data_IF_835891268986
#
_entry.id   IF_835891268986
#
_cell.length_a   1.000
_cell.length_b   1.000
_cell.length_c   1.000
_cell.angle_alpha   90.00
_cell.angle_beta   90.00
_cell.angle_gamma   90.00
#
_symmetry.space_group_name_H-M   'P 1'
#
loop_
_entity.id
_entity.type
_entity.pdbx_description
1 polymer ?
#
# COMPACT_ATOMS: atom_id res chain seq x y z
N UNK A 1 -7.68 12.07 -4.89
CA UNK A 1 -7.33 11.11 -3.20
C UNK A 1 -6.14 10.07 -4.31
N UNK A 2 -6.21 9.50 -5.29
CA UNK A 2 -5.47 8.13 -5.66
C UNK A 2 -3.89 9.18 -6.36
N UNK A 3 -4.30 10.33 -6.57
CA UNK A 3 -3.04 10.87 -7.43
C UNK A 3 -1.84 11.51 -6.09
N UNK A 4 -2.37 10.71 -4.83
CA UNK A 4 -1.11 10.99 -3.87
C UNK A 4 0.22 10.28 -4.19
N UNK A 5 -0.27 8.96 -4.26
CA UNK A 5 0.83 8.14 -4.96
C UNK A 5 0.93 7.70 -6.75
N UNK A 6 2.27 7.69 -6.63
CA UNK A 6 2.82 7.35 -8.05
C UNK A 6 2.63 6.40 -8.37
N UNK A 7 2.19 6.17 -9.77
CA UNK A 7 2.17 4.28 -10.60
C UNK A 7 3.73 4.46 -11.16
N UNK A 8 4.21 3.03 -10.14
CA UNK A 8 5.16 2.98 -10.15
C UNK A 8 6.01 1.37 -10.63
N UNK A 9 6.55 1.21 -11.84
CA UNK A 9 6.72 0.05 -11.94
C UNK A 9 8.32 -0.71 -11.51
N UNK A 10 7.92 -1.55 -10.63
CA UNK A 10 9.14 -2.19 -10.04
C UNK A 10 9.46 -3.40 -10.72
N UNK A 11 10.97 -3.56 -10.96
CA UNK A 11 11.65 -4.59 -11.34
C UNK A 11 12.53 -5.41 -10.17
N UNK A 12 12.42 -6.58 -10.65
CA UNK A 12 13.53 -6.97 -9.70
C UNK A 12 14.80 -6.87 -10.33
N UNK A 13 15.41 -6.29 -9.77
CA UNK A 13 17.20 -6.05 -9.87
C UNK A 13 17.86 -7.56 -10.15
N UNK A 14 18.77 -7.57 -11.04
CA UNK A 14 19.67 -9.13 -10.99
C UNK A 14 19.98 -9.32 -10.50
N UNK A 15 19.88 -10.00 -9.18
CA UNK A 15 20.69 -9.83 -7.93
C UNK A 15 21.36 -11.04 -8.11
N UNK A 16 22.55 -10.74 -8.26
CA UNK A 16 23.85 -11.30 -7.95
C UNK A 16 24.03 -11.76 -6.23
N UNK A 17 23.24 -12.68 -5.88
CA UNK A 17 24.14 -12.90 -4.75
C UNK A 17 25.23 -13.25 -4.02
N UNK A 18 25.95 -13.82 -5.16
CA UNK A 18 27.02 -14.74 -4.80
C UNK A 18 27.58 -13.94 -4.68
N UNK A 19 27.91 -12.34 -5.15
CA UNK A 19 28.55 -11.36 -5.49
C UNK A 19 28.58 -10.81 -3.84
N UNK A 20 27.28 -10.60 -3.54
CA UNK A 20 27.32 -9.75 -2.15
C UNK A 20 28.16 -11.08 -1.38
N UNK A 21 27.79 -12.20 -1.16
CA UNK A 21 28.73 -13.33 -0.30
C UNK A 21 30.01 -13.16 -0.83
N UNK A 22 30.59 -13.32 -1.89
CA UNK A 22 31.94 -13.12 -2.49
C UNK A 22 32.61 -11.64 -1.88
N UNK A 23 31.76 -10.82 -2.31
CA UNK A 23 32.66 -9.01 -1.82
C UNK A 23 32.49 -9.00 -0.13
N UNK A 24 31.81 -9.74 0.71
CA UNK A 24 31.70 -9.70 2.59
C UNK A 24 33.20 -10.45 2.45
N UNK A 25 33.41 -11.60 2.28
CA UNK A 25 35.08 -12.57 2.15
C UNK A 25 36.29 -11.61 1.82
N UNK A 26 35.88 -10.90 0.97
CA UNK A 26 37.08 -10.07 0.16
C UNK A 26 37.30 -8.94 1.63
N UNK A 27 35.95 -8.04 1.27
CA UNK A 27 36.08 -7.17 2.45
C UNK A 27 36.67 -7.36 4.24
N UNK A 28 36.43 -8.64 4.65
CA UNK A 28 37.12 -9.53 5.70
C UNK A 28 38.78 -9.74 5.43
N UNK A 29 39.49 -9.61 4.50
CA UNK A 29 40.78 -9.89 3.89
C UNK A 29 41.09 -8.79 4.08
N UNK A 30 40.52 -7.50 3.46
CA UNK A 30 41.22 -5.99 3.91
C UNK A 30 41.34 -5.90 5.06
N UNK A 31 42.67 -5.20 5.04
CA UNK A 31 42.65 -4.06 6.66
C UNK A 31 42.75 -3.14 6.50
N UNK A 32 41.35 -2.30 7.37
CA UNK A 32 41.91 -0.60 7.65
C UNK A 32 43.02 -0.42 7.58
N UNK A 33 43.53 0.62 7.55
CA UNK A 33 44.27 1.62 7.55
C UNK A 33 45.44 1.39 6.55
N UNK A 34 45.48 0.21 6.06
CA UNK A 34 46.22 -0.09 4.44
C UNK A 34 45.78 -0.41 3.38
N UNK A 35 44.37 -1.29 3.30
CA UNK A 35 43.92 -1.13 2.15
C UNK A 35 42.62 -0.09 1.98
N UNK A 36 42.10 0.16 3.11
CA UNK A 36 40.90 1.10 2.75
C UNK A 36 40.81 2.03 4.08
N UNK A 37 40.48 3.42 4.79
CA UNK A 37 40.19 3.94 5.32
C UNK A 37 38.49 4.41 5.73
N UNK A 38 38.47 4.98 7.17
CA UNK A 38 36.68 5.00 7.10
C UNK A 38 36.88 6.42 7.63
N UNK A 39 35.90 7.30 6.86
CA UNK A 39 35.65 8.37 6.95
C UNK A 39 34.08 8.45 8.33
N UNK A 40 34.43 8.72 9.07
CA UNK A 40 32.95 8.28 9.97
C UNK A 40 32.46 9.82 10.09
N UNK A 41 32.74 11.18 9.84
CA UNK A 41 32.04 12.17 9.19
C UNK A 41 31.07 12.12 8.44
N UNK A 42 31.49 11.23 6.83
CA UNK A 42 31.02 11.12 5.94
C UNK A 42 30.24 9.50 6.42
N UNK A 43 30.46 9.22 7.03
CA UNK A 43 29.77 7.33 7.41
C UNK A 43 29.75 6.75 5.99
N UNK A 44 31.50 6.78 5.40
CA UNK A 44 31.23 5.89 4.14
C UNK A 44 33.40 5.21 4.43
N UNK A 45 33.53 4.10 3.86
CA UNK A 45 34.69 3.80 3.82
C UNK A 45 35.12 4.25 2.64
N UNK A 46 36.91 4.69 2.71
CA UNK A 46 37.47 5.14 1.04
C UNK A 46 38.43 3.94 0.92
N UNK A 47 38.09 3.05 -0.23
CA UNK A 47 39.41 2.42 -0.70
C UNK A 47 40.51 2.45 -0.95
N UNK A 48 42.07 2.69 -0.59
CA UNK A 48 43.09 3.08 -1.44
C UNK A 48 43.57 2.05 -2.06
N UNK A 49 44.53 2.83 -2.76
CA UNK A 49 45.55 1.70 -4.16
C UNK A 49 45.77 0.68 -3.62
N UNK A 50 46.59 0.46 -2.84
CA UNK A 50 46.99 -1.12 -2.01
C UNK A 50 45.41 -2.31 -2.36
N UNK A 51 44.63 -1.07 -1.53
CA UNK A 51 43.48 -2.04 -1.55
C UNK A 51 42.85 -2.14 -2.68
N UNK A 52 42.81 -1.92 -3.51
CA UNK A 52 42.31 -1.75 -4.56
C UNK A 52 43.23 -3.03 -5.64
N UNK A 53 44.13 -3.08 -5.61
CA UNK A 53 45.29 -3.80 -6.10
C UNK A 53 45.16 -5.64 -4.98
N UNK A 54 44.88 -5.17 -4.29
CA UNK A 54 44.36 -6.49 -3.68
C UNK A 54 43.18 -7.06 -3.50
N UNK A 55 41.92 -6.14 -3.37
CA UNK A 55 41.03 -6.61 -3.95
C UNK A 55 40.64 -7.31 -5.31
N UNK A 56 41.16 -6.87 -6.35
CA UNK A 56 41.68 -7.49 -7.82
C UNK A 56 42.32 -8.69 -7.66
N UNK A 57 43.23 -8.90 -7.06
CA UNK A 57 44.21 -9.93 -6.88
C UNK A 57 43.24 -11.29 -6.27
N UNK A 58 42.31 -10.76 -5.21
CA UNK A 58 41.54 -11.68 -4.76
C UNK A 58 39.84 -12.35 -5.71
N UNK A 59 39.60 -11.27 -6.05
CA UNK A 59 38.88 -11.45 -6.96
C UNK A 59 39.03 -12.67 -8.37
N UNK A 60 40.32 -12.50 -8.78
CA UNK A 60 41.09 -12.61 -9.38
C UNK A 60 40.42 -11.84 -11.11
N UNK A 61 40.42 -10.81 -10.90
CA UNK A 61 40.11 -9.64 -11.98
C UNK A 61 40.72 -8.84 -12.13
N UNK A 62 40.65 -8.05 -13.53
CA UNK A 62 41.85 -7.40 -13.65
C UNK A 62 41.68 -5.59 -13.58
N UNK A 63 39.99 -5.43 -13.10
CA UNK A 63 39.57 -4.17 -13.60
C UNK A 63 38.30 -3.90 -12.40
N UNK A 64 37.93 -3.31 -11.01
CA UNK A 64 36.80 -3.41 -10.47
C UNK A 64 35.94 -2.52 -10.86
N UNK A 65 36.03 -1.70 -11.97
CA UNK A 65 35.18 -0.85 -12.30
C UNK A 65 34.35 -1.16 -13.78
N UNK A 66 34.83 -1.89 -14.01
CA UNK A 66 34.23 -2.83 -15.81
C UNK A 66 32.57 -2.87 -15.96
N UNK A 67 32.49 -2.10 -16.62
CA UNK A 67 30.69 -1.26 -16.38
C UNK A 67 30.19 -3.21 -17.05
N UNK A 68 30.72 -4.04 -17.68
CA UNK A 68 30.23 -5.24 -17.90
C UNK A 68 30.32 -6.31 -16.74
N UNK A 69 31.15 -6.24 -16.07
CA UNK A 69 31.11 -6.90 -14.68
C UNK A 69 31.54 -5.99 -13.39
N UNK A 70 30.33 -5.20 -12.69
CA UNK A 70 30.86 -3.91 -11.92
C UNK A 70 30.93 -4.57 -10.38
N UNK A 71 32.41 -4.59 -9.58
CA UNK A 71 32.71 -5.02 -8.96
C UNK A 71 33.07 -4.15 -7.57
N UNK A 72 33.43 -2.87 -7.81
CA UNK A 72 33.26 -2.06 -6.93
C UNK A 72 32.47 -1.46 -5.97
N UNK A 73 31.04 -1.34 -6.41
CA UNK A 73 29.98 -1.05 -5.59
C UNK A 73 29.54 -2.21 -4.56
N UNK A 74 30.02 -3.43 -4.86
CA UNK A 74 29.94 -4.67 -3.51
C UNK A 74 30.71 -4.72 -2.91
N UNK A 75 31.74 -4.34 -3.32
CA UNK A 75 33.10 -4.28 -2.43
C UNK A 75 33.12 -3.05 -1.31
N UNK A 76 32.37 -1.91 -1.56
CA UNK A 76 32.38 -0.38 -1.45
C UNK A 76 30.71 -0.82 -0.40
N UNK A 77 30.17 -1.58 -0.57
CA UNK A 77 28.95 -1.84 0.68
C UNK A 77 29.09 -2.70 1.06
N UNK A 78 30.33 -3.87 0.89
CA UNK A 78 30.56 -4.91 2.29
C UNK A 78 31.46 -4.40 3.24
N UNK A 79 32.68 -2.98 2.87
CA UNK A 79 33.52 -2.62 3.63
C UNK A 79 32.54 -1.40 4.57
N UNK A 80 31.94 -0.89 3.87
CA UNK A 80 30.59 -0.02 4.46
C UNK A 80 29.78 -0.72 5.57
N UNK A 81 29.20 -2.09 5.73
CA UNK A 81 28.62 -2.84 5.68
C UNK A 81 29.00 -3.35 7.36
N UNK A 82 30.69 -3.58 6.79
CA UNK A 82 31.78 -4.47 8.02
C UNK A 82 31.78 -3.29 9.19
N UNK A 83 32.24 -2.21 8.30
CA UNK A 83 32.55 -0.88 9.51
C UNK A 83 31.69 0.23 10.41
N UNK A 84 30.73 0.36 9.58
CA UNK A 84 29.93 1.91 9.75
C UNK A 84 28.22 0.84 10.75
N UNK A 85 27.96 -0.23 10.01
CA UNK A 85 26.82 -0.96 10.27
C UNK A 85 27.27 -1.98 11.41
N UNK A 86 27.06 -1.94 12.02
CA UNK A 86 27.31 -2.70 13.51
C UNK A 86 25.82 -3.16 14.11
N UNK A 87 25.74 -4.80 14.33
CA UNK A 87 24.86 -5.10 15.05
C UNK A 87 24.45 -4.45 16.45
N UNK A 88 22.87 -4.60 16.47
CA UNK A 88 22.58 -3.85 18.11
C UNK A 88 22.92 -2.61 18.18
N UNK A 89 23.19 -1.58 17.10
CA UNK A 89 23.38 -0.22 17.00
C UNK A 89 22.35 0.40 15.36
N UNK A 90 23.10 0.01 14.14
CA UNK A 90 22.11 0.43 13.30
C UNK A 90 20.87 -0.52 13.11
N UNK A 91 20.99 -1.95 13.56
CA UNK A 91 20.05 -2.72 13.35
C UNK A 91 20.35 -3.83 13.89
N UNK A 92 19.40 -4.67 14.19
CA UNK A 92 18.99 -5.85 14.91
C UNK A 92 18.91 -7.28 14.02
N UNK A 93 18.78 -8.12 14.29
CA UNK A 93 18.60 -9.76 13.36
C UNK A 93 17.30 -10.24 14.38
N UNK A 94 16.22 -10.49 13.60
CA UNK A 94 15.31 -10.50 13.77
C UNK A 94 14.39 -11.87 13.24
N UNK A 95 13.87 -12.66 13.24
CA UNK A 95 13.51 -13.89 12.78
C UNK A 95 14.00 -14.28 11.13
N UNK A 96 15.50 -14.01 11.06
CA UNK A 96 16.22 -14.09 10.19
C UNK A 96 15.96 -12.83 8.95
N UNK A 97 15.77 -11.92 9.46
CA UNK A 97 15.75 -10.76 8.65
C UNK A 97 16.35 -9.61 9.41
N UNK A 98 16.73 -8.72 8.53
CA UNK A 98 17.82 -7.54 9.16
C UNK A 98 16.58 -6.22 9.72
N UNK A 99 16.43 -5.60 10.68
CA UNK A 99 15.67 -4.30 11.03
C UNK A 99 16.09 -3.32 11.66
N UNK A 100 16.18 -2.26 10.98
CA UNK A 100 16.99 -0.77 11.02
C UNK A 100 16.20 -0.41 12.22
N UNK A 101 17.25 -0.01 13.35
CA UNK A 101 17.42 0.89 14.29
C UNK A 101 17.45 2.04 13.99
N UNK A 102 16.42 3.11 14.39
CA UNK A 102 16.32 4.39 14.63
C UNK A 102 17.11 4.95 15.81
N UNK A 103 18.67 5.57 15.35
CA UNK A 103 19.63 5.59 16.28
C UNK A 103 19.41 6.43 17.50
N UNK A 104 18.49 7.05 16.60
CA UNK A 104 17.61 8.41 18.16
C UNK A 104 16.92 7.62 19.04
N UNK A 105 16.32 7.09 19.04
CA UNK A 105 14.84 6.30 19.65
C UNK A 105 15.17 5.20 20.22
N UNK A 106 16.09 4.30 19.23
CA UNK A 106 16.12 3.10 19.61
C UNK A 106 14.98 2.21 19.22
N UNK A 107 13.91 2.72 18.07
CA UNK A 107 13.24 1.73 17.94
C UNK A 107 13.16 0.79 16.45
N UNK A 108 12.46 -0.10 16.47
CA UNK A 108 12.60 -1.02 14.96
C UNK A 108 12.17 -0.40 14.00
N UNK A 109 12.58 0.13 12.90
CA UNK A 109 11.51 0.51 11.38
C UNK A 109 10.96 -0.16 10.83
N UNK A 110 10.39 -1.17 10.52
CA UNK A 110 9.69 -1.98 10.45
C UNK A 110 9.17 -1.80 8.80
N UNK A 111 9.64 -2.79 7.51
CA UNK A 111 9.72 -2.54 6.51
C UNK A 111 10.56 -1.97 6.04
N UNK A 112 11.25 -1.09 6.47
CA UNK A 112 12.50 -0.17 5.94
C UNK A 112 13.90 -0.97 5.22
N UNK A 113 14.24 -0.74 4.33
CA UNK A 113 15.63 -1.37 3.99
C UNK A 113 16.39 0.17 3.55
N UNK A 114 17.77 -0.56 3.29
CA UNK A 114 19.01 0.79 2.95
C UNK A 114 19.07 0.93 1.11
N UNK A 115 19.17 1.44 0.99
CA UNK A 115 19.37 1.87 -0.77
C UNK A 115 20.83 1.44 -1.18
N UNK A 116 20.37 1.12 -2.91
CA UNK A 116 22.02 1.09 -3.08
C UNK A 116 22.70 -0.29 -2.90
N UNK A 117 22.13 -1.41 -2.96
CA UNK A 117 22.43 -2.26 -2.27
C UNK A 117 23.06 -2.77 -0.80
N UNK A 118 23.18 -1.62 0.18
CA UNK A 118 23.74 -1.57 1.52
C UNK A 118 22.92 -2.58 1.82
N UNK A 119 21.57 -2.37 1.81
CA UNK A 119 20.94 -4.18 2.72
C UNK A 119 21.03 -5.05 2.50
N UNK A 120 21.69 -5.57 1.11
CA UNK A 120 22.04 -7.02 0.84
C UNK A 120 23.16 -7.58 1.49
N UNK A 121 24.19 -6.04 1.68
CA UNK A 121 25.25 -6.73 1.94
C UNK A 121 25.37 -6.86 3.27
N UNK A 122 24.48 -5.88 3.90
CA UNK A 122 24.57 -6.20 5.67
C UNK A 122 23.86 -7.43 5.86
N UNK A 123 22.65 -7.81 5.05
CA UNK A 123 22.26 -9.85 5.26
C UNK A 123 22.77 -10.81 4.95
N UNK A 124 24.13 -10.35 4.25
CA UNK A 124 25.15 -10.87 3.66
C UNK A 124 26.41 -11.13 4.68
N UNK A 125 26.62 -9.80 5.26
CA UNK A 125 27.38 -9.79 6.60
C UNK A 125 26.97 -10.57 7.88
N UNK A 126 25.87 -10.62 8.07
CA UNK A 126 25.28 -11.30 9.29
C UNK A 126 24.88 -12.92 8.91
N UNK A 127 25.14 -13.38 7.04
CA UNK A 127 24.87 -14.62 6.92
C UNK A 127 23.33 -14.81 6.95
N UNK A 128 22.48 -13.92 6.74
CA UNK A 128 21.21 -14.01 5.97
C UNK A 128 20.61 -14.35 4.91
N UNK A 129 19.46 -14.32 4.82
CA UNK A 129 19.14 -15.06 3.04
C UNK A 129 18.78 -13.42 2.30
N UNK A 130 19.88 -13.06 1.20
CA UNK A 130 20.15 -12.24 1.05
C UNK A 130 18.64 -12.22 -0.08
N UNK A 131 17.47 -11.12 0.22
CA UNK A 131 16.40 -10.57 -0.81
C UNK A 131 17.04 -9.83 -1.87
N UNK A 132 16.26 -9.80 -2.66
CA UNK A 132 16.21 -9.09 -3.85
C UNK A 132 15.60 -7.77 -3.75
N UNK A 133 16.82 -6.70 -4.32
CA UNK A 133 16.02 -5.54 -4.53
C UNK A 133 14.98 -5.42 -5.48
N UNK A 134 13.98 -4.45 -4.98
CA UNK A 134 13.06 -4.02 -5.63
C UNK A 134 13.74 -3.10 -6.51
N UNK A 135 13.69 -2.90 -7.59
CA UNK A 135 14.11 -1.61 -8.31
C UNK A 135 13.17 -0.81 -9.18
N UNK A 136 13.37 0.83 -8.96
CA UNK A 136 12.02 1.08 -9.66
C UNK A 136 12.00 1.12 -11.29
N UNK A 137 11.82 1.33 -12.22
CA UNK A 137 12.14 0.56 -13.85
C UNK A 137 11.22 2.43 -13.95
N UNK A 138 10.62 2.03 -13.84
CA UNK A 138 9.59 3.45 -14.30
C UNK A 138 9.06 4.21 -13.14
N UNK A 139 8.06 5.24 -13.60
CA UNK A 139 7.28 5.83 -12.14
C UNK A 139 7.04 7.22 -12.69
N UNK A 140 5.74 7.57 -12.71
CA UNK A 140 4.97 8.68 -13.43
C UNK A 140 3.60 8.38 -12.16
N UNK A 141 4.00 10.28 -12.13
CA UNK A 141 2.33 10.65 -11.24
C UNK A 141 1.30 10.62 -12.26
N UNK A 142 -0.27 10.91 -11.48
CA UNK A 142 -1.65 10.26 -11.72
C UNK A 142 -1.36 12.14 -13.06
N UNK A 143 -0.77 13.23 -11.98
CA UNK A 143 -0.52 14.41 -12.34
C UNK A 143 -0.41 14.59 -14.02
N UNK A 144 0.76 13.74 -13.85
CA UNK A 144 1.87 13.90 -14.98
C UNK A 144 1.21 13.63 -15.96
N UNK A 145 0.51 12.16 -15.98
CA UNK A 145 0.26 11.07 -16.65
C UNK A 145 -0.80 11.43 -17.45
N UNK A 146 -1.82 12.02 -16.73
CA UNK A 146 -3.10 12.35 -17.54
C UNK A 146 -3.05 14.14 -18.08
N UNK A 147 -2.10 14.89 -17.83
CA UNK A 147 -1.39 15.74 -18.47
C UNK A 147 -0.64 15.75 -20.09
N UNK A 148 -0.50 14.31 -20.35
CA UNK A 148 -0.13 13.68 -21.87
C UNK A 148 -1.28 13.64 -22.64
N UNK A 149 -2.41 13.80 -22.45
CA UNK A 149 -3.84 13.99 -23.02
C UNK A 149 -3.88 14.99 -23.57
N UNK A 150 -4.27 14.96 -25.13
CA UNK A 150 -4.27 16.14 -25.64
C UNK A 150 -6.06 16.85 -25.35
N UNK A 151 -6.93 15.90 -24.94
CA UNK A 151 -8.33 16.69 -24.43
C UNK A 151 -8.21 15.64 -22.99
N UNK A 152 -8.83 16.71 -22.08
CA UNK A 152 -9.64 15.76 -20.83
C UNK A 152 -10.90 16.10 -20.29
N UNK A 153 -11.63 15.44 -19.95
CA UNK A 153 -12.60 15.56 -19.02
C UNK A 153 -13.08 14.71 -18.12
N UNK A 154 -14.05 14.42 -17.09
CA UNK A 154 -14.12 14.10 -15.77
C UNK A 154 -15.38 14.62 -15.72
N UNK A 155 -16.22 13.63 -14.65
CA UNK A 155 -17.58 13.82 -13.71
C UNK A 155 -17.45 12.80 -12.51
N UNK A 156 -17.92 13.73 -11.62
CA UNK A 156 -18.11 12.80 -10.50
C UNK A 156 -19.29 14.07 -9.53
N UNK A 157 -19.58 13.48 -8.81
CA UNK A 157 -20.84 13.84 -8.16
C UNK A 157 -20.32 14.83 -7.05
N UNK A 158 -19.31 15.22 -6.58
CA UNK A 158 -18.50 15.75 -5.43
C UNK A 158 -17.28 16.82 -5.97
N UNK A 159 -16.92 16.64 -7.19
CA UNK A 159 -15.87 17.97 -7.59
C UNK A 159 -16.10 19.71 -7.05
N UNK A 160 -16.51 20.06 -6.69
CA UNK A 160 -16.54 21.63 -6.79
C UNK A 160 -16.25 22.00 -5.59
N UNK A 161 -15.79 20.98 -4.38
CA UNK A 161 -14.77 21.74 -3.15
C UNK A 161 -13.09 21.73 -4.02
N UNK A 162 -12.99 20.75 -4.79
CA UNK A 162 -11.59 20.72 -5.55
C UNK A 162 -11.37 21.44 -6.94
N UNK A 163 -12.44 22.13 -7.15
CA UNK A 163 -12.67 22.63 -8.65
C UNK A 163 -10.85 24.04 -8.56
N UNK A 164 -10.57 24.54 -7.75
CA UNK A 164 -9.42 24.72 -7.38
C UNK A 164 -8.25 24.02 -8.25
N UNK A 165 -8.18 23.13 -7.57
CA UNK A 165 -6.94 22.06 -7.74
C UNK A 165 -6.74 21.42 -9.21
N UNK A 166 -8.51 21.12 -9.63
CA UNK A 166 -8.34 20.47 -10.92
C UNK A 166 -8.16 22.27 -12.30
N UNK A 167 -8.62 23.26 -11.42
CA UNK A 167 -8.00 24.54 -12.65
C UNK A 167 -6.71 24.39 -12.63
N UNK A 168 -5.63 24.21 -11.28
CA UNK A 168 -4.96 24.66 -11.15
C UNK A 168 -3.71 23.73 -12.07
N UNK A 169 -4.07 22.19 -11.55
CA UNK A 169 -3.11 21.28 -12.17
C UNK A 169 -3.55 20.77 -12.95
N UNK A 170 -4.63 20.48 -13.75
CA UNK A 170 -5.11 19.92 -15.01
C UNK A 170 -5.74 20.86 -15.78
N UNK A 171 -5.83 22.71 -15.96
CA UNK A 171 -6.96 23.45 -16.65
C UNK A 171 -8.00 22.91 -16.74
N UNK A 172 -8.53 22.41 -15.88
CA UNK A 172 -10.10 21.82 -16.04
C UNK A 172 -11.03 22.59 -15.06
N UNK A 173 -12.27 23.26 -15.25
CA UNK A 173 -12.77 23.72 -15.31
C UNK A 173 -14.44 22.54 -14.50
N UNK A 174 -14.85 22.91 -13.19
CA UNK A 174 -15.92 22.39 -12.71
C UNK A 174 -16.90 23.25 -12.97
N UNK A 175 -17.65 22.59 -13.55
CA UNK A 175 -19.45 22.78 -13.62
C UNK A 175 -20.12 22.40 -13.16
N UNK A 176 -21.06 22.95 -11.89
CA UNK A 176 -22.08 21.94 -11.35
C UNK A 176 -23.14 22.04 -12.15
N UNK A 177 -23.88 20.79 -12.94
CA UNK A 177 -24.80 20.25 -13.64
C UNK A 177 -26.12 19.76 -12.71
N UNK A 178 -27.50 20.74 -13.06
CA UNK A 178 -28.54 20.71 -11.90
C UNK A 178 -28.70 19.30 -11.96
N UNK A 179 -29.60 18.66 -10.70
CA UNK A 179 -29.82 17.41 -10.56
C UNK A 179 -31.42 17.06 -11.52
N UNK A 180 -31.95 16.15 -12.34
CA UNK A 180 -32.69 15.76 -12.56
C UNK A 180 -33.70 15.83 -11.69
N UNK A 181 -34.16 16.00 -10.70
CA UNK A 181 -34.94 16.25 -9.48
C UNK A 181 -34.79 17.14 -7.93
N UNK A 182 -35.38 17.65 -7.45
CA UNK A 182 -35.07 18.10 -6.47
C UNK A 182 -34.70 17.35 -5.56
N UNK A 183 -33.51 17.54 -4.65
CA UNK A 183 -33.34 16.60 -3.56
C UNK A 183 -34.33 17.08 -2.60
N UNK A 184 -34.44 15.41 -1.74
CA UNK A 184 -35.54 15.39 -0.34
C UNK A 184 -34.38 14.88 0.55
N UNK A 185 -33.27 14.18 0.70
CA UNK A 185 -32.71 13.82 1.17
C UNK A 185 -32.08 14.79 2.43
N UNK A 186 -32.85 14.64 3.87
CA UNK A 186 -32.23 15.08 4.89
C UNK A 186 -30.97 15.08 5.55
N UNK A 187 -29.81 15.50 5.35
CA UNK A 187 -28.53 15.25 5.63
C UNK A 187 -28.49 15.64 7.39
N UNK A 188 -28.56 14.49 8.45
CA UNK A 188 -28.08 15.16 9.86
C UNK A 188 -27.22 15.35 10.63
N UNK A 189 -27.08 16.41 11.55
CA UNK A 189 -25.77 16.60 11.72
C UNK A 189 -25.01 15.31 12.43
N UNK A 190 -23.50 15.51 12.84
CA UNK A 190 -22.77 14.87 12.86
C UNK A 190 -22.82 14.42 14.90
N UNK A 191 -22.69 13.51 14.98
CA UNK A 191 -22.82 12.48 16.01
C UNK A 191 -21.04 12.22 16.98
N UNK A 192 -21.24 13.02 18.00
CA UNK A 192 -19.81 12.94 18.43
C UNK A 192 -19.93 12.43 20.13
N UNK A 193 -18.97 11.20 19.79
CA UNK A 193 -19.09 10.61 21.21
C UNK A 193 -17.85 10.44 21.88
N UNK A 194 -17.79 10.17 23.20
CA UNK A 194 -16.42 9.89 23.77
C UNK A 194 -15.47 8.70 23.65
N UNK A 195 -16.16 7.47 23.31
CA UNK A 195 -15.15 6.60 22.97
C UNK A 195 -15.73 5.87 21.88
N UNK A 196 -15.00 5.00 20.90
CA UNK A 196 -15.43 4.20 19.90
C UNK A 196 -16.63 2.95 20.52
N UNK A 197 -16.01 2.51 21.89
CA UNK A 197 -17.27 1.59 22.37
C UNK A 197 -18.44 2.12 22.48
N UNK A 198 -18.63 3.32 23.01
CA UNK A 198 -19.94 4.68 22.95
C UNK A 198 -20.39 4.74 21.40
N UNK A 199 -19.75 4.83 20.76
CA UNK A 199 -20.12 5.38 19.31
C UNK A 199 -20.52 4.18 18.68
N UNK A 200 -20.03 2.54 18.39
CA UNK A 200 -20.05 1.67 18.10
C UNK A 200 -21.83 0.91 18.50
N UNK A 201 -21.68 1.28 19.40
CA UNK A 201 -23.27 0.67 20.48
C UNK A 201 -24.19 1.83 20.19
N UNK A 202 -23.93 3.01 19.98
CA UNK A 202 -25.02 3.74 19.47
C UNK A 202 -25.54 3.94 17.81
N UNK A 203 -24.55 3.81 17.46
CA UNK A 203 -24.54 2.85 15.70
C UNK A 203 -25.59 1.79 15.55
N UNK A 204 -24.84 0.80 16.37
CA UNK A 204 -25.95 -0.60 16.18
C UNK A 204 -27.09 0.11 16.91
N UNK A 205 -27.79 0.44 17.78
CA UNK A 205 -29.16 0.37 18.27
C UNK A 205 -30.04 1.75 16.82
N UNK A 206 -29.13 2.57 16.36
CA UNK A 206 -29.85 3.40 15.22
C UNK A 206 -30.19 1.86 13.93
N UNK A 207 -29.22 1.46 13.67
CA UNK A 207 -29.20 0.21 12.63
C UNK A 207 -30.75 -0.82 12.99
N UNK A 208 -30.60 -0.99 14.51
CA UNK A 208 -31.69 -1.95 14.72
C UNK A 208 -33.30 -1.18 14.76
N UNK A 209 -33.25 -0.03 15.30
CA UNK A 209 -34.39 1.09 15.44
C UNK A 209 -34.80 1.44 13.59
N UNK A 210 -33.48 1.67 13.15
CA UNK A 210 -33.84 1.39 11.27
C UNK A 210 -34.46 0.12 10.71
N UNK A 211 -34.28 -0.84 11.15
CA UNK A 211 -34.48 -2.58 10.74
C UNK A 211 -35.83 -2.71 11.31
N UNK A 212 -36.41 -2.41 12.78
CA UNK A 212 -37.38 -2.43 12.90
C UNK A 212 -39.13 -2.42 12.55
N UNK A 213 -38.38 -0.75 11.82
CA UNK A 213 -39.81 -0.46 10.96
C UNK A 213 -39.73 -0.37 9.74
N UNK A 214 -38.55 -1.38 9.35
CA UNK A 214 -38.18 -1.78 8.04
C UNK A 214 -37.67 -1.06 6.98
N UNK A 215 -37.03 0.02 7.43
CA UNK A 215 -36.20 1.35 6.87
C UNK A 215 -34.55 0.49 6.03
N UNK A 216 -34.08 0.61 4.93
CA UNK A 216 -33.27 0.13 4.54
C UNK A 216 -31.99 1.19 5.04
N UNK A 217 -30.96 0.05 5.13
CA UNK A 217 -29.60 1.12 5.94
C UNK A 217 -28.47 0.38 5.05
N UNK A 218 -27.37 1.48 5.03
CA UNK A 218 -25.94 0.86 4.54
C UNK A 218 -25.04 1.94 5.28
N UNK A 219 -24.48 1.25 5.77
CA UNK A 219 -23.16 1.78 6.61
C UNK A 219 -22.01 1.52 6.27
N UNK A 220 -21.74 3.09 6.24
CA UNK A 220 -20.11 2.96 5.75
C UNK A 220 -19.13 2.76 6.79
N UNK A 221 -17.97 2.28 6.67
CA UNK A 221 -16.71 2.05 7.51
C UNK A 221 -15.48 2.46 6.61
N UNK A 222 -14.48 2.72 7.55
CA UNK A 222 -13.48 3.54 6.80
C UNK A 222 -12.29 2.29 6.54
N UNK A 223 -12.21 0.66 7.08
CA UNK A 223 -11.65 -0.11 7.47
C UNK A 223 -12.50 -1.56 7.27
N UNK A 224 -12.35 -2.96 7.53
CA UNK A 224 -12.44 -4.01 7.67
C UNK A 224 -12.84 -4.45 9.18
N UNK A 225 -11.72 -3.97 9.66
CA UNK A 225 -11.98 -4.54 11.34
C UNK A 225 -13.32 -3.56 11.94
N UNK A 226 -13.54 -2.64 11.77
CA UNK A 226 -14.32 -1.56 12.20
C UNK A 226 -16.01 -2.30 11.41
N UNK A 227 -16.19 -2.88 10.56
CA UNK A 227 -16.78 -3.59 9.85
C UNK A 227 -17.30 -4.33 10.49
N UNK A 228 -16.34 -5.64 10.82
CA UNK A 228 -16.39 -6.55 11.67
C UNK A 228 -16.99 -6.28 12.85
N UNK A 229 -16.55 -5.43 13.56
CA UNK A 229 -17.17 -4.81 14.89
C UNK A 229 -18.33 -5.12 14.98
N UNK A 230 -19.11 -4.13 14.12
CA UNK A 230 -20.72 -3.46 13.90
C UNK A 230 -21.20 -5.38 13.41
N UNK A 231 -20.95 -5.55 12.61
CA UNK A 231 -21.32 -7.21 12.23
C UNK A 231 -21.11 -7.94 13.51
N UNK A 232 -20.77 -7.63 14.69
CA UNK A 232 -20.97 -8.64 15.82
C UNK A 232 -21.82 -8.07 16.89
N UNK A 233 -21.74 -6.67 16.89
CA UNK A 233 -22.89 -6.17 17.48
C UNK A 233 -24.20 -6.35 17.07
N UNK A 234 -24.50 -6.39 15.64
CA UNK A 234 -25.50 -6.72 14.91
C UNK A 234 -26.10 -8.26 14.97
N UNK A 235 -25.17 -9.08 14.94
CA UNK A 235 -25.03 -10.49 15.19
C UNK A 235 -25.67 -10.69 17.04
N UNK A 236 -25.12 -9.71 17.68
CA UNK A 236 -26.03 -9.93 19.18
C UNK A 236 -27.08 -9.32 19.21
N UNK A 237 -27.47 -8.60 18.76
CA UNK A 237 -29.16 -7.99 18.32
C UNK A 237 -29.68 -8.41 17.54
N UNK A 238 -29.40 -9.69 16.64
CA UNK A 238 -30.34 -10.68 15.74
C UNK A 238 -30.64 -9.89 15.16
N UNK A 239 -29.82 -8.65 14.58
CA UNK A 239 -30.30 -8.21 12.80
C UNK A 239 -29.78 -8.70 11.57
N UNK A 240 -30.22 -9.27 10.80
CA UNK A 240 -29.73 -10.03 9.39
C UNK A 240 -28.83 -8.43 8.46
N UNK A 241 -27.97 -8.79 8.17
CA UNK A 241 -26.86 -8.11 7.73
C UNK A 241 -26.33 -8.77 6.26
N UNK A 242 -25.59 -7.27 5.31
CA UNK A 242 -24.36 -7.98 4.35
C UNK A 242 -23.38 -7.10 4.20
N UNK A 243 -22.62 -7.71 4.68
CA UNK A 243 -21.32 -7.32 4.48
C UNK A 243 -20.09 -7.08 3.42
N UNK A 244 -19.53 -6.16 3.13
CA UNK A 244 -18.80 -5.86 1.43
C UNK A 244 -17.67 -5.15 2.02
N UNK A 245 -16.30 -5.73 1.74
CA UNK A 245 -14.92 -5.56 2.08
C UNK A 245 -14.50 -5.19 1.26
N UNK A 246 -14.96 -4.85 -0.18
CA UNK A 246 -14.39 -4.35 -1.23
C UNK A 246 -12.67 -5.27 -1.92
N UNK A 247 -13.09 -6.41 -1.57
CA UNK A 247 -12.15 -7.09 -1.80
C UNK A 247 -12.17 -7.60 -3.47
N UNK A 248 -11.40 -7.50 -4.61
CA UNK A 248 -11.30 -7.38 -5.89
C UNK A 248 -11.92 -8.87 -6.50
N UNK A 249 -11.97 -9.97 -5.98
CA UNK A 249 -12.43 -10.92 -6.22
C UNK A 249 -14.12 -11.30 -5.77
N UNK A 250 -14.61 -10.40 -5.33
CA UNK A 250 -16.00 -9.81 -5.38
C UNK A 250 -16.61 -8.90 -5.53
N UNK A 251 -16.09 -7.87 -6.26
CA UNK A 251 -16.80 -7.28 -6.31
C UNK A 251 -17.79 -7.22 -7.66
N UNK A 252 -17.89 -8.45 -8.36
CA UNK A 252 -18.91 -8.86 -9.40
C UNK A 252 -20.01 -8.80 -8.45
N UNK A 253 -20.13 -9.57 -7.11
CA UNK A 253 -20.90 -10.20 -5.98
C UNK A 253 -21.54 -8.96 -4.92
N UNK A 254 -20.39 -8.13 -5.06
CA UNK A 254 -20.92 -6.96 -4.30
C UNK A 254 -21.73 -6.13 -4.53
N UNK A 255 -21.25 -5.79 -6.11
CA UNK A 255 -22.55 -4.85 -6.82
C UNK A 255 -24.09 -5.46 -6.76
N UNK A 256 -23.71 -7.05 -7.09
CA UNK A 256 -25.48 -7.44 -6.95
C UNK A 256 -26.06 -6.88 -5.42
N UNK A 257 -24.85 -7.02 -4.64
CA UNK A 257 -25.95 -7.14 -3.36
C UNK A 257 -25.97 -5.63 -3.17
N UNK A 258 -25.38 -4.33 -3.40
CA UNK A 258 -25.61 -3.68 -3.70
C UNK A 258 -26.64 -2.69 -4.02
N UNK A 259 -26.80 -3.57 -5.29
CA UNK A 259 -28.02 -2.99 -6.04
C UNK A 259 -29.64 -3.74 -5.83
N UNK A 260 -29.60 -4.22 -4.47
CA UNK A 260 -30.40 -4.84 -3.77
C UNK A 260 -30.85 -4.47 -2.35
N UNK A 261 -29.78 -3.20 -1.89
CA UNK A 261 -29.55 -2.86 -0.38
C UNK A 261 -30.80 -2.13 0.02
N UNK A 262 -31.90 -1.39 -1.34
CA UNK A 262 -32.85 -0.36 -0.98
C UNK A 262 -34.16 -1.31 -0.78
N UNK A 263 -33.61 -2.71 -0.43
CA UNK A 263 -35.28 -3.13 0.12
C UNK A 263 -35.77 -3.16 1.23
N UNK A 264 -36.77 -3.22 1.89
CA UNK A 264 -37.58 -3.62 2.97
C UNK A 264 -36.44 -4.10 3.86
N UNK A 265 -36.48 -3.82 4.98
CA UNK A 265 -35.38 -4.82 6.38
C UNK A 265 -34.19 -4.70 5.87
N UNK A 266 -33.21 -4.40 4.58
CA UNK A 266 -32.00 -4.64 4.49
C UNK A 266 -30.88 -3.49 5.24
N UNK A 267 -29.98 -4.38 5.70
CA UNK A 267 -28.61 -3.73 5.88
C UNK A 267 -27.39 -4.39 5.39
N UNK A 268 -26.46 -3.16 5.37
CA UNK A 268 -25.31 -3.27 4.23
C UNK A 268 -24.67 -2.81 5.06
N UNK A 269 -23.54 -3.26 5.17
CA UNK A 269 -21.75 -2.82 6.04
C UNK A 269 -21.19 -3.27 4.82
N UNK A 270 -20.75 -1.26 4.42
CA UNK A 270 -19.88 -1.22 3.43
C UNK A 270 -18.51 -0.73 3.90
N UNK A 271 -17.12 -1.19 3.83
CA UNK A 271 -15.66 -0.71 3.73
C UNK A 271 -15.30 0.21 3.10
N UNK A 272 -14.89 1.45 3.40
CA UNK A 272 -14.50 2.42 2.59
C UNK A 272 -15.61 3.14 1.34
N UNK A 273 -15.87 2.42 0.28
CA UNK A 273 -16.31 2.54 -1.19
C UNK A 273 -16.90 1.33 -2.01
N UNK A 274 -17.05 0.01 -0.85
CA UNK A 274 -17.64 -0.82 -1.29
C UNK A 274 -19.09 -0.63 -2.10
N UNK A 275 -19.11 -1.34 -3.22
CA UNK A 275 -20.12 -0.58 -4.35
C UNK A 275 -20.16 0.44 -5.00
N UNK A 276 -18.93 1.25 -4.72
CA UNK A 276 -18.81 2.23 -6.10
C UNK A 276 -19.57 2.05 -7.51
N UNK A 277 -20.17 3.11 -7.93
CA UNK A 277 -20.62 2.67 -9.48
C UNK A 277 -21.64 1.83 -9.50
N UNK A 278 -22.32 1.10 -8.47
CA UNK A 278 -24.18 0.76 -8.64
C UNK A 278 -25.26 1.62 -7.68
N UNK A 279 -25.89 2.15 -8.68
CA UNK A 279 -26.91 2.56 -7.99
C UNK A 279 -27.85 1.46 -7.06
N UNK A 280 -27.94 2.16 -5.89
CA UNK A 280 -29.01 1.81 -4.59
C UNK A 280 -30.80 2.22 -4.89
N UNK A 281 -31.41 1.73 -5.66
CA UNK A 281 -32.71 1.40 -6.24
C UNK A 281 -33.60 1.13 -4.76
N UNK A 282 -34.69 2.26 -4.26
CA UNK A 282 -35.27 1.62 -3.31
C UNK A 282 -36.55 0.34 -3.77
N UNK A 283 -36.60 -0.35 -3.22
CA UNK A 283 -37.27 -1.79 -4.48
C UNK A 283 -36.51 -2.79 -4.50
N UNK A 284 -34.85 -2.40 -4.71
CA UNK A 284 -34.10 -3.29 -5.72
C UNK A 284 -34.39 -3.08 -6.88
N UNK A 285 -32.79 -3.50 -7.63
CA UNK A 285 -32.86 -3.06 -9.18
C UNK A 285 -33.88 -4.87 -10.18
N UNK A 286 -34.44 -4.07 -10.98
CA UNK A 286 -35.14 -5.13 -11.34
C UNK A 286 -34.49 -6.07 -12.43
N UNK A 287 -33.80 -5.37 -12.83
CA UNK A 287 -33.04 -5.75 -14.31
C UNK A 287 -31.48 -7.11 -13.35
N UNK A 288 -31.10 -6.32 -12.62
CA UNK A 288 -30.09 -7.57 -11.75
C UNK A 288 -31.02 -8.50 -11.00
N UNK A 289 -32.03 -8.49 -10.45
CA UNK A 289 -33.03 -9.08 -10.06
C UNK A 289 -32.93 -10.22 -10.98
N UNK A 290 -33.65 -10.22 -11.59
CA UNK A 290 -34.02 -10.53 -13.30
C UNK A 290 -32.62 -11.74 -13.63
N UNK A 291 -31.59 -11.03 -13.68
CA UNK A 291 -30.44 -11.91 -13.96
C UNK A 291 -29.64 -12.85 -13.22
N UNK A 292 -29.92 -12.43 -11.65
CA UNK A 292 -29.29 -13.27 -10.71
C UNK A 292 -30.76 -14.73 -10.99
N UNK A 293 -31.87 -14.31 -10.75
CA UNK A 293 -32.80 -15.51 -10.77
C UNK A 293 -32.70 -16.08 -11.99
N UNK A 294 -32.32 -15.69 -13.50
CA UNK A 294 -32.00 -16.93 -14.42
C UNK A 294 -30.27 -16.93 -14.29
N UNK A 295 -29.53 -16.86 -13.17
CA UNK A 295 -28.28 -17.48 -13.23
C UNK A 295 -28.50 -18.42 -12.32
N UNK A 296 -29.11 -18.26 -11.16
CA UNK A 296 -29.72 -19.49 -10.45
C UNK A 296 -30.40 -20.61 -11.28
N UNK A 297 -31.20 -20.71 -11.98
CA UNK A 297 -32.16 -21.11 -12.64
C UNK A 297 -31.50 -21.66 -13.54
N UNK A 298 -30.43 -21.45 -14.22
CA UNK A 298 -29.38 -21.64 -15.05
C UNK A 298 -28.44 -22.95 -14.76
N UNK A 299 -27.92 -22.49 -13.72
CA UNK A 299 -27.21 -23.10 -13.54
C UNK A 299 -27.67 -24.35 -12.14
N UNK A 300 -28.49 -24.16 -12.11
CA UNK A 300 -29.01 -25.82 -11.23
C UNK A 300 -29.45 -26.85 -12.10
N UNK A 301 -29.29 -26.20 -13.52
CA UNK A 301 -29.71 -27.07 -14.26
C UNK A 301 -28.24 -27.77 -15.42
N UNK A 302 -26.97 -27.39 -14.82
CA UNK A 302 -26.04 -27.63 -15.45
C UNK A 302 -24.99 -28.18 -14.15
#
# INVERSE_FOLDING_TARGET
>A
DEARTPLIISGVASSQPQKYDVAKEVARALKKVVHYEVDEKQRQCVLLEGGIEAAEQLLNKNDLFDPEDPWFPFLMNALNAKELYLKDKQYIVKKGEIMIVDEFTGRVMDGRRWSNGLHQAVEAKEGVKIQSESVTLASISYQSLFRLFKKLGGMTGTAFTEAKEFEEIYKLKTIVVPPNQVRKREDSDDQVYVDDIGKWKAVARDIENAHRIGRPVLVGTTNVQNSEIVAELLEALNVPYRLLNAKPENVARETEVIANSGRKYMVTIATNMAGRGTDILLGGNASIMARLQLREALYTKL
#
